data_IF_085855081069
#
_entry.id   IF_085855081069
#
_cell.length_a   1.000
_cell.length_b   1.000
_cell.length_c   1.000
_cell.angle_alpha   90.00
_cell.angle_beta   90.00
_cell.angle_gamma   90.00
#
_symmetry.space_group_name_H-M   'P 1'
#
loop_
_entity.id
_entity.type
_entity.pdbx_description
1 polymer ?
#
# COMPACT_ATOMS: atom_id res chain seq x y z
N UNK A 1 50.22 14.04 9.93
CA UNK A 1 49.91 12.88 8.82
C UNK A 1 48.70 12.37 9.22
N UNK A 2 47.79 12.55 9.38
CA UNK A 2 46.71 12.25 7.92
C UNK A 2 47.27 10.45 7.52
N UNK A 3 46.36 9.54 8.36
CA UNK A 3 46.16 8.42 8.05
C UNK A 3 44.69 8.37 7.92
N UNK A 4 44.09 8.27 6.42
CA UNK A 4 42.41 7.84 6.41
C UNK A 4 42.43 6.43 6.09
N UNK A 5 41.74 5.36 6.36
CA UNK A 5 41.31 4.35 5.82
C UNK A 5 39.44 4.22 6.73
N UNK A 6 38.99 4.38 5.39
CA UNK A 6 37.24 3.83 5.68
C UNK A 6 36.74 3.49 4.15
N UNK A 7 36.36 2.08 4.46
CA UNK A 7 35.55 1.60 3.89
C UNK A 7 34.71 0.65 4.90
N UNK A 8 33.46 0.81 5.02
CA UNK A 8 32.30 -0.08 4.40
C UNK A 8 30.97 0.58 4.17
N UNK A 9 30.95 0.87 2.83
CA UNK A 9 29.52 1.04 2.41
C UNK A 9 28.42 1.56 3.25
N UNK A 10 28.01 2.74 3.03
CA UNK A 10 26.77 3.30 3.08
C UNK A 10 26.52 4.98 3.85
N UNK A 11 27.21 4.90 4.51
CA UNK A 11 26.83 6.10 5.26
C UNK A 11 27.86 6.54 6.76
N UNK A 12 28.56 7.94 6.10
CA UNK A 12 29.44 8.35 6.86
C UNK A 12 28.82 9.06 8.23
N UNK A 13 29.06 8.72 9.52
CA UNK A 13 28.52 9.37 10.60
C UNK A 13 29.59 9.68 11.18
N UNK A 14 29.74 10.75 11.42
CA UNK A 14 31.51 11.21 12.05
C UNK A 14 31.00 10.91 13.78
N UNK A 15 31.27 9.92 14.27
CA UNK A 15 31.73 10.14 15.85
C UNK A 15 32.75 10.34 17.13
N UNK A 16 32.44 11.52 17.56
CA UNK A 16 33.95 12.14 18.28
C UNK A 16 34.35 11.03 19.18
N UNK A 17 35.19 10.76 19.41
CA UNK A 17 35.68 9.31 20.27
C UNK A 17 35.83 9.94 21.60
N UNK A 18 35.72 11.30 22.07
CA UNK A 18 35.41 10.99 23.40
C UNK A 18 34.50 10.87 24.43
N UNK A 19 33.29 10.41 24.09
CA UNK A 19 32.22 9.33 24.88
C UNK A 19 32.24 8.39 24.96
N UNK A 20 33.34 7.38 24.98
CA UNK A 20 33.04 6.40 25.53
C UNK A 20 34.06 6.02 26.84
N UNK A 21 34.36 6.75 27.34
CA UNK A 21 34.91 6.25 28.78
C UNK A 21 34.02 7.01 29.90
N UNK A 22 32.81 6.92 30.29
CA UNK A 22 31.66 6.74 31.35
C UNK A 22 30.44 6.51 31.34
N UNK A 23 30.00 5.44 30.68
CA UNK A 23 29.17 4.61 30.33
C UNK A 23 29.27 3.24 30.76
N UNK A 24 29.74 2.71 31.42
CA UNK A 24 29.97 1.52 31.40
C UNK A 24 29.29 1.01 33.20
N UNK A 25 29.60 1.96 34.11
CA UNK A 25 28.47 1.18 35.23
C UNK A 25 26.78 1.40 35.37
N UNK A 26 26.43 2.26 34.16
CA UNK A 26 25.02 2.43 34.39
C UNK A 26 23.97 1.91 33.88
N UNK A 27 25.13 0.80 32.71
CA UNK A 27 24.30 0.25 31.80
C UNK A 27 23.90 -1.23 32.72
N UNK A 28 24.92 -1.83 33.82
CA UNK A 28 24.75 -3.05 33.85
C UNK A 28 23.38 -2.98 35.17
N UNK A 29 22.84 -1.71 35.57
CA UNK A 29 21.83 -1.65 36.92
C UNK A 29 20.58 -1.86 36.05
N UNK A 30 20.60 -1.77 34.46
CA UNK A 30 19.19 -1.38 34.30
C UNK A 30 19.22 -2.18 33.19
N UNK A 31 20.15 -3.38 32.89
CA UNK A 31 20.40 -4.50 32.46
C UNK A 31 19.76 -5.80 33.45
N UNK A 32 19.46 -5.61 34.38
CA UNK A 32 19.41 -6.41 35.54
C UNK A 32 18.19 -6.54 35.78
N UNK A 33 17.49 -5.27 35.56
CA UNK A 33 15.92 -4.75 36.07
C UNK A 33 14.30 -5.33 34.67
N UNK A 34 15.78 -5.01 32.92
CA UNK A 34 14.35 -5.48 32.71
C UNK A 34 14.31 -7.22 32.29
N UNK A 35 14.78 -7.78 33.17
CA UNK A 35 14.90 -9.04 32.87
C UNK A 35 13.99 -9.77 33.89
N UNK A 36 13.69 -8.68 34.50
CA UNK A 36 12.62 -9.22 36.08
C UNK A 36 11.05 -8.61 35.99
N UNK A 37 10.71 -8.32 34.63
CA UNK A 37 9.27 -8.16 34.11
C UNK A 37 8.79 -9.20 33.10
N UNK A 38 9.04 -10.11 32.87
CA UNK A 38 8.33 -11.25 32.69
C UNK A 38 7.94 -12.47 33.41
N UNK A 39 6.34 -12.02 33.74
CA UNK A 39 5.42 -12.75 34.00
C UNK A 39 4.19 -12.70 33.25
N UNK A 40 3.50 -13.39 33.11
CA UNK A 40 2.31 -13.39 32.77
C UNK A 40 1.83 -13.32 31.02
N UNK A 41 2.05 -13.15 29.89
CA UNK A 41 1.34 -14.24 28.91
C UNK A 41 1.28 -15.47 28.77
N UNK A 42 0.86 -16.08 30.20
CA UNK A 42 -0.15 -16.86 30.08
C UNK A 42 -1.31 -16.88 30.03
N UNK A 43 -1.68 -17.55 28.89
CA UNK A 43 -3.52 -17.64 27.99
C UNK A 43 -4.33 -16.69 27.80
N UNK A 44 -4.52 -16.14 26.78
CA UNK A 44 -5.14 -15.14 25.65
C UNK A 44 -5.40 -16.83 24.80
N UNK A 45 -6.46 -16.74 24.82
CA UNK A 45 -7.13 -18.10 23.44
C UNK A 45 -7.37 -17.08 22.79
N UNK A 46 -6.47 -17.44 22.06
CA UNK A 46 -6.73 -15.94 20.53
C UNK A 46 -7.31 -17.17 19.87
N UNK A 47 -8.79 -16.97 20.17
CA UNK A 47 -9.90 -17.84 19.50
C UNK A 47 -9.70 -17.65 17.73
N UNK A 48 -8.58 -18.34 17.38
CA UNK A 48 -8.36 -18.54 15.93
C UNK A 48 -9.68 -20.07 15.38
N UNK A 49 -10.84 -19.97 15.95
CA UNK A 49 -11.69 -20.76 15.65
C UNK A 49 -12.54 -20.72 14.30
N UNK A 50 -12.11 -21.05 13.23
CA UNK A 50 -12.78 -21.70 12.44
C UNK A 50 -12.50 -20.53 10.73
N UNK A 51 -11.29 -20.42 10.55
CA UNK A 51 -10.78 -20.50 8.79
C UNK A 51 -10.83 -22.09 8.85
N UNK A 52 -11.79 -22.04 8.13
CA UNK A 52 -12.50 -23.29 7.44
C UNK A 52 -11.29 -23.80 6.54
N UNK A 53 -10.37 -25.09 6.70
CA UNK A 53 -9.59 -25.17 6.13
C UNK A 53 -9.65 -25.13 4.13
N UNK A 54 -11.03 -25.82 3.94
CA UNK A 54 -11.68 -25.31 2.74
C UNK A 54 -11.84 -24.41 2.29
N UNK A 55 -12.30 -23.13 2.81
CA UNK A 55 -12.34 -21.63 2.42
C UNK A 55 -10.21 -21.10 2.51
N UNK A 56 -9.67 -21.59 2.92
CA UNK A 56 -8.21 -21.22 2.87
C UNK A 56 -7.72 -22.12 1.36
N UNK A 57 -8.14 -22.79 1.43
CA UNK A 57 -7.82 -23.92 -0.03
C UNK A 57 -8.23 -23.38 -1.17
N UNK A 58 -9.99 -23.01 -1.29
CA UNK A 58 -10.41 -22.34 -2.27
C UNK A 58 -9.66 -20.64 -2.47
N UNK A 59 -9.36 -20.28 -1.58
CA UNK A 59 -8.77 -18.49 -2.08
C UNK A 59 -7.47 -19.13 -2.58
N UNK A 60 -6.96 -20.25 -2.41
CA UNK A 60 -5.42 -20.21 -2.59
C UNK A 60 -5.90 -20.70 -4.39
N UNK A 61 -6.70 -21.43 -4.84
CA UNK A 61 -6.49 -21.24 -5.65
C UNK A 61 -7.46 -20.54 -7.14
N UNK A 62 -8.51 -19.95 -5.93
CA UNK A 62 -8.69 -18.34 -7.24
C UNK A 62 -7.72 -17.32 -7.02
N UNK A 63 -6.43 -17.16 -6.03
CA UNK A 63 -5.58 -16.69 -6.32
C UNK A 63 -4.72 -17.27 -7.33
N UNK A 64 -4.40 -18.29 -8.08
CA UNK A 64 -3.74 -18.50 -8.66
C UNK A 64 -4.32 -18.58 -10.24
N UNK A 65 -5.77 -18.45 -10.19
CA UNK A 65 -6.88 -18.15 -11.62
C UNK A 65 -6.07 -16.36 -12.02
N UNK A 66 -6.56 -15.86 -10.80
CA UNK A 66 -6.06 -14.86 -11.05
C UNK A 66 -4.58 -14.15 -11.34
N UNK A 67 -3.77 -15.19 -10.92
CA UNK A 67 -2.49 -14.74 -11.38
C UNK A 67 -1.58 -15.21 -12.17
N UNK A 68 -2.70 -15.98 -13.24
CA UNK A 68 -2.74 -16.53 -14.14
C UNK A 68 -3.57 -15.27 -15.31
N UNK A 69 -4.03 -14.85 -15.10
CA UNK A 69 -5.12 -14.01 -15.64
C UNK A 69 -4.76 -12.75 -15.89
N UNK A 70 -4.15 -12.19 -14.44
CA UNK A 70 -2.92 -10.80 -14.57
C UNK A 70 -1.77 -10.96 -15.69
N UNK A 71 -1.32 -12.41 -15.64
CA UNK A 71 0.03 -12.54 -16.69
C UNK A 71 -0.58 -12.40 -18.00
N UNK A 72 -1.69 -12.53 -18.24
CA UNK A 72 -1.93 -12.25 -19.53
C UNK A 72 -2.45 -10.26 -19.99
N UNK A 73 -2.40 -10.17 -18.81
CA UNK A 73 -2.60 -8.36 -19.15
C UNK A 73 -1.80 -7.42 -19.32
N UNK A 74 -1.61 -6.86 -20.16
CA UNK A 74 -0.66 -5.85 -20.74
C UNK A 74 -0.06 -4.81 -19.09
N UNK A 75 0.96 -5.08 -18.77
CA UNK A 75 1.26 -4.71 -17.76
C UNK A 75 1.61 -3.13 -18.11
N UNK A 76 2.51 -2.90 -18.79
CA UNK A 76 3.07 -1.92 -19.26
C UNK A 76 1.57 -0.56 -19.50
N UNK A 77 0.65 -0.73 -20.50
CA UNK A 77 -0.69 -0.44 -20.20
C UNK A 77 -0.74 -0.21 -18.87
N UNK A 78 -1.12 -1.08 -17.99
CA UNK A 78 -1.04 -0.42 -16.76
C UNK A 78 -0.46 0.07 -15.50
N UNK A 79 0.48 -0.02 -15.80
CA UNK A 79 1.68 0.74 -15.42
C UNK A 79 1.36 2.51 -15.55
N UNK A 80 1.78 2.50 -17.46
CA UNK A 80 0.91 3.96 -17.77
C UNK A 80 -0.30 4.37 -17.65
N UNK A 81 -1.21 3.43 -17.35
CA UNK A 81 -2.18 4.24 -17.02
C UNK A 81 -2.51 4.64 -15.30
N UNK A 82 -1.63 3.91 -14.60
CA UNK A 82 -1.35 4.28 -13.41
C UNK A 82 -0.75 5.41 -13.11
N UNK A 83 0.27 5.98 -14.16
CA UNK A 83 1.45 7.24 -13.91
C UNK A 83 0.21 8.38 -14.91
N UNK A 84 -0.78 8.12 -15.71
CA UNK A 84 -1.69 8.88 -16.32
C UNK A 84 -3.04 9.16 -14.87
N UNK A 85 -3.31 8.45 -14.41
CA UNK A 85 -4.14 8.53 -12.95
C UNK A 85 -3.45 9.31 -11.75
N UNK A 86 -2.57 9.16 -11.64
CA UNK A 86 -1.47 9.69 -10.57
C UNK A 86 -1.83 11.29 -10.75
N UNK A 87 -1.49 11.85 -12.33
CA UNK A 87 -1.60 12.74 -12.60
C UNK A 87 -2.95 13.84 -12.85
N UNK A 88 -3.81 12.55 -13.30
CA UNK A 88 -5.12 13.28 -13.54
C UNK A 88 -5.36 13.65 -11.78
N UNK A 89 -5.26 12.59 -10.84
CA UNK A 89 -5.32 13.31 -9.43
C UNK A 89 -4.78 14.37 -9.01
N UNK A 90 -3.81 14.80 -9.28
CA UNK A 90 -3.22 15.80 -8.75
C UNK A 90 -3.25 16.57 -9.67
N UNK A 91 -4.22 17.26 -10.74
CA UNK A 91 -4.87 18.00 -11.32
C UNK A 91 -6.15 18.34 -11.03
N UNK A 92 -6.86 16.98 -10.30
CA UNK A 92 -7.97 17.62 -9.75
C UNK A 92 -8.63 18.03 -8.75
N UNK A 93 -7.29 17.69 -7.70
CA UNK A 93 -6.76 18.11 -6.65
C UNK A 93 -6.50 19.36 -6.56
N UNK A 94 -5.96 20.40 -7.81
CA UNK A 94 -5.37 21.80 -7.94
C UNK A 94 -7.03 22.21 -8.36
N UNK A 95 -7.38 21.60 -9.31
CA UNK A 95 -8.88 22.20 -9.56
C UNK A 95 -9.78 22.44 -8.44
N UNK A 96 -10.37 21.36 -7.43
CA UNK A 96 -10.89 21.41 -6.15
C UNK A 96 -10.17 22.30 -5.30
N UNK A 97 -8.80 22.51 -5.33
CA UNK A 97 -8.08 23.80 -4.21
C UNK A 97 -8.25 25.10 -4.65
N UNK A 98 -8.35 25.80 -6.25
CA UNK A 98 -8.96 26.54 -6.96
C UNK A 98 -10.52 27.06 -7.12
N UNK A 99 -11.10 26.32 -6.11
CA UNK A 99 -12.68 26.35 -6.36
C UNK A 99 -13.61 25.77 -7.55
N UNK A 100 -12.67 25.32 -8.58
CA UNK A 100 -13.13 24.98 -9.76
C UNK A 100 -13.61 23.60 -9.95
N UNK A 101 -14.80 23.00 -9.17
CA UNK A 101 -15.44 21.87 -8.48
C UNK A 101 -15.89 21.23 -10.02
N UNK A 102 -16.31 21.80 -11.10
CA UNK A 102 -17.45 21.30 -11.91
C UNK A 102 -15.94 21.01 -13.06
N UNK A 103 -14.97 22.20 -13.13
CA UNK A 103 -14.01 21.50 -14.13
C UNK A 103 -13.20 20.20 -13.62
N UNK A 104 -13.12 19.81 -12.10
CA UNK A 104 -12.85 19.00 -11.02
C UNK A 104 -13.46 17.70 -12.00
N UNK A 105 -14.96 17.92 -11.70
CA UNK A 105 -16.13 16.81 -11.91
C UNK A 105 -15.86 16.38 -13.86
N UNK A 106 -16.05 17.24 -14.35
CA UNK A 106 -15.51 17.05 -15.73
C UNK A 106 -14.26 15.95 -16.11
N UNK A 107 -13.29 16.31 -15.78
CA UNK A 107 -11.77 15.93 -15.91
C UNK A 107 -11.91 14.56 -15.36
N UNK A 108 -12.72 14.51 -14.24
CA UNK A 108 -12.78 12.82 -13.75
C UNK A 108 -13.49 12.19 -14.38
N UNK A 109 -14.80 12.60 -14.85
CA UNK A 109 -15.25 11.70 -15.60
C UNK A 109 -14.90 11.45 -16.90
N UNK A 110 -13.93 12.43 -17.56
CA UNK A 110 -13.72 12.05 -18.94
C UNK A 110 -12.77 11.31 -18.36
N UNK A 111 -11.65 11.20 -18.20
CA UNK A 111 -10.97 10.20 -17.51
C UNK A 111 -11.39 8.72 -17.31
N UNK A 112 -12.50 8.43 -16.25
CA UNK A 112 -13.06 7.52 -16.14
C UNK A 112 -13.71 6.99 -17.35
N UNK A 113 -14.11 7.22 -18.35
CA UNK A 113 -14.50 6.46 -19.31
C UNK A 113 -13.32 6.49 -20.38
N UNK A 114 -12.70 6.84 -20.00
CA UNK A 114 -11.05 6.72 -20.95
C UNK A 114 -10.72 5.43 -20.06
N UNK A 115 -10.49 5.32 -18.84
CA UNK A 115 -10.08 4.39 -18.62
C UNK A 115 -10.76 3.17 -18.64
N UNK A 116 -12.21 3.11 -18.89
CA UNK A 116 -13.41 2.08 -18.86
C UNK A 116 -13.62 1.39 -20.43
N UNK A 117 -12.88 2.36 -21.18
CA UNK A 117 -12.49 1.98 -22.88
C UNK A 117 -10.93 1.31 -23.31
N UNK A 118 -9.75 1.31 -21.84
CA UNK A 118 -8.94 0.61 -21.77
C UNK A 118 -9.27 -0.43 -21.95
N UNK A 119 -8.69 -1.15 -23.11
CA UNK A 119 -8.21 -2.73 -23.38
C UNK A 119 -7.56 -3.77 -21.85
N UNK A 120 -6.36 -3.06 -21.21
CA UNK A 120 -5.90 -3.59 -19.93
C UNK A 120 -6.54 -3.43 -18.69
N UNK A 121 -7.44 -2.01 -18.80
CA UNK A 121 -8.36 -2.56 -17.78
C UNK A 121 -9.69 -3.18 -18.00
N UNK A 122 -10.66 -3.54 -18.95
CA UNK A 122 -11.08 -3.88 -19.55
C UNK A 122 -10.68 -5.96 -19.05
N UNK A 123 -9.85 -6.16 -19.32
CA UNK A 123 -8.71 -7.14 -19.03
C UNK A 123 -8.71 -7.54 -17.07
N UNK A 124 -8.52 -6.61 -17.50
CA UNK A 124 -8.45 -6.91 -15.42
C UNK A 124 -9.74 -6.84 -14.70
N UNK A 125 -10.98 -6.34 -15.49
CA UNK A 125 -11.93 -6.12 -14.86
C UNK A 125 -12.42 -7.56 -15.03
N UNK A 126 -12.41 -8.37 -16.00
CA UNK A 126 -12.95 -9.76 -16.08
C UNK A 126 -11.91 -10.65 -15.33
N UNK A 127 -10.89 -10.39 -15.04
CA UNK A 127 -9.69 -10.84 -14.54
C UNK A 127 -10.28 -10.96 -12.51
N UNK A 128 -11.32 -9.82 -12.52
CA UNK A 128 -11.73 -9.90 -10.90
C UNK A 128 -13.04 -9.95 -10.46
N UNK A 129 -14.02 -9.69 -12.09
CA UNK A 129 -15.33 -10.30 -12.13
C UNK A 129 -15.92 -11.86 -11.57
N UNK A 130 -14.74 -12.59 -12.30
CA UNK A 130 -15.31 -14.48 -11.63
C UNK A 130 -14.86 -14.43 -10.00
N UNK A 131 -14.77 -13.46 -9.00
CA UNK A 131 -13.59 -13.76 -7.89
C UNK A 131 -15.40 -13.52 -7.09
N UNK A 132 -15.55 -14.60 -6.03
CA UNK A 132 -15.98 -13.82 -4.73
C UNK A 132 -15.31 -13.46 -3.92
N UNK A 133 -14.24 -12.75 -3.86
CA UNK A 133 -13.38 -11.52 -3.02
C UNK A 133 -14.39 -10.29 -2.96
N UNK A 134 -15.12 -10.61 -2.03
CA UNK A 134 -15.53 -9.12 -1.40
C UNK A 134 -14.91 -8.00 -1.56
N UNK A 135 -13.90 -7.96 -0.80
CA UNK A 135 -12.60 -7.06 -0.55
C UNK A 135 -12.59 -6.31 -1.96
N UNK A 136 -12.14 -7.13 -3.34
CA UNK A 136 -11.94 -6.59 -4.60
C UNK A 136 -13.04 -5.99 -5.19
N UNK A 137 -14.34 -6.70 -5.01
CA UNK A 137 -15.65 -6.23 -5.55
C UNK A 137 -15.65 -4.82 -4.96
N UNK A 138 -15.79 -4.41 -4.06
CA UNK A 138 -16.04 -2.91 -3.17
C UNK A 138 -14.91 -2.30 -3.66
N UNK A 139 -13.53 -2.19 -4.55
CA UNK A 139 -12.83 -1.00 -4.96
C UNK A 139 -13.16 -1.17 -6.55
N UNK A 140 -13.54 -2.28 -7.20
CA UNK A 140 -14.20 -1.78 -8.84
C UNK A 140 -15.29 -1.10 -8.72
N UNK A 141 -16.25 -1.01 -7.80
CA UNK A 141 -17.77 -0.48 -7.51
C UNK A 141 -17.27 0.72 -7.42
N UNK A 142 -16.27 1.47 -6.58
CA UNK A 142 -15.95 3.13 -6.38
C UNK A 142 -14.89 3.65 -7.46
N UNK A 143 -15.33 2.62 -8.39
CA UNK A 143 -14.72 3.41 -10.09
C UNK A 143 -16.37 3.78 -10.78
N UNK A 144 -17.08 3.31 -10.41
CA UNK A 144 -18.50 3.79 -10.96
C UNK A 144 -18.88 4.89 -9.93
N UNK A 145 -17.77 6.51 -10.72
CA UNK A 145 -18.51 7.29 -10.25
C UNK A 145 -19.84 7.74 -10.24
N UNK A 146 -21.05 7.56 -9.93
CA UNK A 146 -22.37 8.33 -9.92
C UNK A 146 -21.86 9.92 -10.22
N UNK A 147 -22.54 10.63 -11.23
CA UNK A 147 -22.35 11.93 -11.71
C UNK A 147 -22.91 12.67 -10.76
N UNK A 148 -23.35 12.42 -9.41
CA UNK A 148 -23.82 13.16 -8.25
C UNK A 148 -22.98 13.17 -7.55
N UNK A 149 -21.69 12.56 -7.34
CA UNK A 149 -20.60 12.22 -6.13
C UNK A 149 -20.00 13.44 -6.23
N UNK A 150 -19.86 14.55 -5.44
CA UNK A 150 -19.02 16.06 -5.58
C UNK A 150 -17.35 14.95 -5.50
N UNK A 151 -16.19 15.40 -6.62
CA UNK A 151 -15.01 14.81 -6.41
C UNK A 151 -14.43 15.57 -5.55
N UNK A 152 -14.90 16.91 -5.65
CA UNK A 152 -13.82 17.53 -4.48
C UNK A 152 -14.02 17.54 -3.16
N UNK A 153 -15.34 16.96 -2.32
CA UNK A 153 -15.35 16.85 -0.87
C UNK A 153 -14.79 15.86 -0.59
N UNK A 154 -14.22 14.57 -1.34
CA UNK A 154 -13.26 13.38 -0.64
C UNK A 154 -11.95 13.55 -0.68
N UNK A 155 -11.48 14.62 -1.35
CA UNK A 155 -10.30 15.36 -1.64
C UNK A 155 -9.75 16.67 -0.48
#
# INVERSE_FOLDING_TARGET
>A
MKGWIVIISGGFIAIPTNRLLNQGKKMIKILGLTLLLIPAIAWSEVNMQNFDMQKMQAMMLEMQKIKICMAKVDQKKLESLGIEAQKMETEIKQLCAAGNKSQAQKKALGFMKKIKDNDAFVQLKKCTESLDVPMMKEQLKSLEIDESEQICDSI
#
